data_IF_946129360444
#
_entry.id   IF_946129360444
#
_cell.length_a   1.000
_cell.length_b   1.000
_cell.length_c   1.000
_cell.angle_alpha   90.00
_cell.angle_beta   90.00
_cell.angle_gamma   90.00
#
_symmetry.space_group_name_H-M   'P 1'
#
loop_
_entity.id
_entity.type
_entity.pdbx_description
1 polymer ?
#
# COMPACT_ATOMS: atom_id res chain seq x y z
N UNK A 1 -14.98 20.29 -0.68
CA UNK A 1 -16.10 19.43 -0.02
C UNK A 1 -15.09 18.44 0.66
N UNK A 2 -14.27 18.19 1.62
CA UNK A 2 -14.21 16.87 2.22
C UNK A 2 -15.46 15.98 2.29
N UNK A 3 -15.34 14.83 1.91
CA UNK A 3 -16.30 14.26 1.71
C UNK A 3 -17.20 13.88 3.83
N UNK A 4 -18.35 14.01 3.93
CA UNK A 4 -18.88 13.86 5.54
C UNK A 4 -18.56 12.45 5.81
N UNK A 5 -18.01 12.57 6.99
CA UNK A 5 -17.90 11.40 7.99
C UNK A 5 -19.04 10.47 8.18
N UNK A 6 -18.60 9.23 8.20
CA UNK A 6 -20.17 8.44 8.33
C UNK A 6 -20.97 8.82 9.91
N UNK A 7 -21.89 8.74 9.91
CA UNK A 7 -22.63 9.40 11.19
C UNK A 7 -22.37 7.83 12.36
N UNK A 8 -22.81 7.90 13.22
CA UNK A 8 -22.84 7.12 14.33
C UNK A 8 -23.24 5.73 13.95
N UNK A 9 -24.76 5.84 13.56
CA UNK A 9 -25.81 5.05 13.11
C UNK A 9 -24.96 3.89 12.21
N UNK A 10 -24.36 4.43 10.92
CA UNK A 10 -23.28 4.34 10.02
C UNK A 10 -22.27 3.58 10.79
N UNK A 11 -21.28 3.66 11.95
CA UNK A 11 -20.26 2.98 12.22
C UNK A 11 -20.94 2.14 13.07
N UNK A 12 -21.97 1.93 13.80
CA UNK A 12 -22.72 1.08 14.72
C UNK A 12 -22.90 -0.05 13.78
N UNK A 13 -23.51 0.43 12.77
CA UNK A 13 -23.97 -0.78 12.05
C UNK A 13 -22.08 -1.64 11.32
N UNK A 14 -21.94 -0.98 11.00
CA UNK A 14 -20.40 -1.63 10.33
C UNK A 14 -19.60 -2.13 11.83
N UNK A 15 -19.52 -1.87 12.96
CA UNK A 15 -18.98 -2.79 13.86
C UNK A 15 -19.59 -4.15 14.56
N UNK A 16 -21.22 -4.03 14.14
CA UNK A 16 -21.82 -5.09 14.25
C UNK A 16 -21.76 -6.07 13.20
N UNK A 17 -21.39 -5.48 11.96
CA UNK A 17 -21.32 -6.73 10.42
C UNK A 17 -19.55 -7.12 11.19
N UNK A 18 -18.93 -6.48 11.50
CA UNK A 18 -17.36 -6.82 11.45
C UNK A 18 -17.40 -7.62 13.07
N UNK A 19 -18.26 -7.51 14.03
CA UNK A 19 -18.23 -8.78 14.69
C UNK A 19 -19.12 -9.78 14.55
N UNK A 20 -19.96 -9.64 13.73
CA UNK A 20 -20.54 -11.25 13.06
C UNK A 20 -19.55 -11.80 12.73
N UNK A 21 -18.73 -11.23 11.57
CA UNK A 21 -18.15 -12.04 11.21
C UNK A 21 -16.74 -12.50 11.87
N UNK A 22 -16.31 -11.92 12.64
CA UNK A 22 -15.68 -12.38 13.70
C UNK A 22 -15.45 -13.92 14.41
N UNK A 23 -17.31 -13.57 14.91
CA UNK A 23 -17.51 -14.97 15.59
C UNK A 23 -17.29 -16.23 14.57
N UNK A 24 -17.60 -15.65 13.30
CA UNK A 24 -17.67 -17.03 12.20
C UNK A 24 -15.99 -17.06 12.22
N UNK A 25 -14.67 -16.85 12.84
CA UNK A 25 -13.53 -16.89 12.69
C UNK A 25 -12.88 -16.05 11.75
N UNK A 26 -13.97 -15.24 10.88
CA UNK A 26 -13.36 -13.93 9.90
C UNK A 26 -12.59 -12.88 10.63
N UNK A 27 -11.65 -12.91 9.74
CA UNK A 27 -11.08 -11.35 10.59
C UNK A 27 -11.72 -10.33 9.67
N UNK A 28 -12.40 -10.44 8.04
CA UNK A 28 -13.30 -9.60 7.82
C UNK A 28 -14.04 -10.12 7.16
N UNK A 29 -15.23 -9.27 6.79
CA UNK A 29 -16.45 -9.63 5.66
C UNK A 29 -15.82 -10.35 4.18
N UNK A 30 -16.49 -11.26 4.02
CA UNK A 30 -16.01 -11.67 2.39
C UNK A 30 -16.54 -10.33 1.08
N UNK A 31 -16.16 -10.44 0.24
CA UNK A 31 -16.32 -9.68 -0.91
C UNK A 31 -17.71 -9.51 -0.75
N UNK A 32 -18.41 -10.25 -1.24
CA UNK A 32 -20.45 -10.28 -1.27
C UNK A 32 -21.01 -9.65 -0.59
N UNK A 33 -20.41 -9.99 0.93
CA UNK A 33 -21.12 -8.95 1.65
C UNK A 33 -20.80 -7.23 2.06
N UNK A 34 -19.49 -6.74 1.19
CA UNK A 34 -19.33 -5.77 1.63
C UNK A 34 -20.28 -5.03 0.64
N UNK A 35 -20.69 -5.45 -0.20
CA UNK A 35 -21.56 -4.99 -1.42
C UNK A 35 -23.17 -4.93 -0.08
N UNK A 36 -23.59 -5.83 0.32
CA UNK A 36 -24.65 -6.03 0.63
C UNK A 36 -24.95 -4.95 2.22
N UNK A 37 -23.68 -5.16 2.41
CA UNK A 37 -23.25 -3.81 3.87
C UNK A 37 -23.45 -2.44 3.38
N UNK A 38 -22.72 -2.06 2.02
CA UNK A 38 -23.16 -0.79 1.51
C UNK A 38 -24.23 -0.49 1.40
N UNK A 39 -25.52 -1.29 1.05
CA UNK A 39 -26.72 -0.92 0.56
C UNK A 39 -27.16 -0.68 1.72
N UNK A 40 -27.33 -1.54 2.82
CA UNK A 40 -27.97 -1.08 4.51
C UNK A 40 -26.95 -0.07 5.04
N UNK A 41 -25.59 -0.04 5.19
CA UNK A 41 -25.47 1.66 5.84
C UNK A 41 -25.36 2.80 5.12
N UNK A 42 -26.01 2.60 3.91
CA UNK A 42 -26.45 3.60 2.95
C UNK A 42 -27.73 4.13 3.64
N UNK A 43 -28.64 3.48 3.55
CA UNK A 43 -30.17 3.68 4.39
C UNK A 43 -30.15 4.33 5.75
N UNK A 44 -28.53 4.34 6.59
CA UNK A 44 -28.53 5.49 7.54
C UNK A 44 -28.03 6.49 7.97
N UNK A 45 -27.95 6.41 6.56
CA UNK A 45 -27.62 8.47 6.55
C UNK A 45 -26.97 8.23 4.64
N UNK A 46 -25.69 8.81 4.37
CA UNK A 46 -25.13 9.42 3.42
C UNK A 46 -24.95 8.14 2.82
N UNK A 47 -24.77 8.08 1.25
CA UNK A 47 -24.31 7.09 0.40
C UNK A 47 -23.01 6.59 0.42
N UNK A 48 -22.78 5.32 0.75
CA UNK A 48 -21.34 4.66 0.95
C UNK A 48 -21.16 3.50 -0.04
N UNK A 49 -20.53 3.45 -0.51
CA UNK A 49 -19.99 2.97 -1.40
C UNK A 49 -19.14 1.54 -1.09
N UNK A 50 -19.38 0.22 -1.68
CA UNK A 50 -18.62 -1.09 -1.51
C UNK A 50 -16.98 -0.97 -0.84
N UNK A 51 -16.62 0.14 -1.93
CA UNK A 51 -14.95 0.15 -1.53
C UNK A 51 -15.04 1.15 -0.02
N UNK A 52 -15.76 2.12 0.13
CA UNK A 52 -15.37 2.67 1.35
C UNK A 52 -16.17 1.62 2.69
N UNK A 53 -17.30 0.76 2.48
CA UNK A 53 -16.88 -0.38 3.32
C UNK A 53 -15.90 -1.16 3.66
N UNK A 54 -15.47 -1.31 1.94
CA UNK A 54 -14.27 -2.42 2.06
C UNK A 54 -12.89 -1.42 3.06
N UNK A 55 -12.81 -0.47 2.67
CA UNK A 55 -11.59 0.55 3.02
C UNK A 55 -11.85 0.42 4.71
N UNK A 56 -13.27 0.95 5.12
CA UNK A 56 -13.42 1.11 6.66
C UNK A 56 -13.53 -0.55 7.38
N UNK A 57 -13.56 -1.48 6.62
CA UNK A 57 -13.31 -2.73 7.52
C UNK A 57 -11.43 -2.68 7.32
N UNK A 58 -11.30 -2.42 6.48
CA UNK A 58 -9.45 -2.74 6.52
C UNK A 58 -8.99 -1.71 7.32
N UNK A 59 -9.15 -0.71 7.25
CA UNK A 59 -8.48 -0.02 8.51
C UNK A 59 -9.08 0.06 9.83
N UNK A 60 -10.24 -0.64 10.30
CA UNK A 60 -10.45 -1.12 11.55
C UNK A 60 -9.59 -1.77 11.79
N UNK A 61 -9.20 -3.22 10.95
CA UNK A 61 -8.68 -4.04 11.44
C UNK A 61 -6.65 -3.44 11.57
N UNK A 62 -6.59 -2.46 10.78
CA UNK A 62 -5.19 -1.86 11.17
C UNK A 62 -5.42 -1.13 12.39
N UNK A 63 -5.98 -0.56 12.79
CA UNK A 63 -6.21 0.27 14.18
C UNK A 63 -6.05 -0.57 15.55
N UNK A 64 -6.66 -1.76 15.11
CA UNK A 64 -7.03 -3.03 16.63
C UNK A 64 -5.04 -3.30 16.53
N UNK A 65 -4.65 -3.23 15.70
CA UNK A 65 -2.85 -3.70 15.23
C UNK A 65 -1.91 -2.70 15.48
N UNK A 66 -2.37 -1.78 15.49
CA UNK A 66 -1.76 -0.18 15.90
C UNK A 66 -0.96 -0.36 14.53
N UNK A 67 -1.82 -0.51 13.51
CA UNK A 67 -0.81 -0.38 12.28
C UNK A 67 -1.37 1.10 11.66
N UNK A 68 -0.39 2.04 11.11
CA UNK A 68 -0.62 2.84 10.37
C UNK A 68 -1.80 2.78 9.29
N UNK A 69 -2.57 3.63 9.71
CA UNK A 69 -3.73 3.79 8.02
C UNK A 69 -2.80 4.21 6.62
N UNK A 70 -3.39 3.75 5.41
CA UNK A 70 -2.47 4.42 4.58
C UNK A 70 -2.99 5.89 4.66
N UNK A 71 -1.88 6.77 4.86
CA UNK A 71 -2.59 8.21 4.29
C UNK A 71 -2.32 8.65 2.99
N UNK A 72 -2.49 9.63 2.18
CA UNK A 72 -2.44 10.44 1.04
C UNK A 72 -0.58 11.05 1.81
N UNK A 73 -0.18 10.65 0.84
CA UNK A 73 1.44 10.97 0.80
C UNK A 73 1.40 12.75 0.56
N UNK A 74 2.02 13.66 1.06
CA UNK A 74 2.12 14.67 1.59
C UNK A 74 2.64 15.18 0.16
N UNK A 75 2.67 16.46 -0.52
CA UNK A 75 2.98 16.98 -1.44
C UNK A 75 4.53 16.77 -1.27
N UNK A 76 5.74 17.17 -0.25
CA UNK A 76 6.26 17.59 -0.39
C UNK A 76 7.51 15.83 -0.17
N UNK A 77 6.68 14.88 0.48
CA UNK A 77 6.93 13.68 0.14
C UNK A 77 6.87 13.27 -1.58
N UNK A 78 5.72 13.47 -1.96
CA UNK A 78 6.10 12.78 -3.25
C UNK A 78 7.07 13.77 -4.18
N UNK A 79 7.13 15.25 -4.03
CA UNK A 79 8.70 15.60 -4.81
C UNK A 79 9.78 14.98 -4.60
N UNK A 80 9.93 14.44 -3.19
CA UNK A 80 11.06 13.61 -2.64
C UNK A 80 11.31 12.05 -4.24
N UNK A 81 10.26 11.63 -3.92
CA UNK A 81 9.70 10.35 -4.83
C UNK A 81 10.27 10.42 -6.10
N UNK A 82 9.62 11.73 -6.85
CA UNK A 82 9.27 12.27 -8.16
C UNK A 82 10.70 12.58 -8.32
N UNK A 83 11.69 13.38 -7.91
CA UNK A 83 13.49 13.67 -7.81
C UNK A 83 14.04 12.30 -7.98
N UNK A 84 13.76 11.05 -7.13
CA UNK A 84 14.34 10.25 -7.49
C UNK A 84 14.07 9.11 -8.64
N UNK A 85 12.96 9.20 -9.08
CA UNK A 85 12.46 8.88 -9.92
C UNK A 85 12.82 9.38 -11.55
N UNK A 86 13.05 10.08 -11.34
CA UNK A 86 13.84 10.92 -12.53
C UNK A 86 15.21 10.36 -12.85
N UNK A 87 16.13 10.92 -12.08
CA UNK A 87 17.20 9.72 -11.88
C UNK A 87 17.34 8.10 -11.92
N UNK A 88 16.20 7.42 -11.78
CA UNK A 88 16.12 5.82 -11.77
C UNK A 88 14.79 5.44 -11.36
N UNK A 89 14.26 4.87 -12.28
CA UNK A 89 12.95 4.39 -12.09
C UNK A 89 12.96 3.30 -11.43
N UNK A 90 14.02 2.28 -10.67
CA UNK A 90 14.37 0.97 -9.90
C UNK A 90 15.42 1.41 -8.96
N UNK A 91 15.08 1.93 -7.67
CA UNK A 91 16.30 3.39 -6.59
C UNK A 91 16.97 1.99 -6.43
N UNK A 92 17.76 2.10 -5.58
CA UNK A 92 18.99 1.29 -5.46
C UNK A 92 18.21 0.95 -3.73
N UNK A 93 18.83 0.17 -2.83
CA UNK A 93 18.57 -0.14 -1.51
C UNK A 93 18.74 1.13 -0.86
N UNK A 94 20.25 1.86 -0.98
CA UNK A 94 20.58 3.08 -0.32
C UNK A 94 19.56 4.34 -0.67
N UNK A 95 19.16 4.15 -2.27
CA UNK A 95 18.47 5.37 -2.44
C UNK A 95 16.70 5.28 -1.55
N UNK A 96 16.66 3.60 -1.12
CA UNK A 96 15.44 3.61 -1.07
C UNK A 96 15.21 3.96 0.29
N UNK A 97 16.54 3.99 2.06
CA UNK A 97 16.96 3.99 2.74
C UNK A 97 16.90 5.22 3.26
N UNK A 98 17.44 5.84 2.01
CA UNK A 98 17.45 7.88 1.89
C UNK A 98 16.25 8.41 1.74
N UNK A 99 15.05 8.33 1.00
CA UNK A 99 13.89 7.76 0.79
C UNK A 99 12.99 7.56 1.85
N UNK A 100 13.34 6.60 3.00
CA UNK A 100 12.84 6.07 4.04
C UNK A 100 13.10 7.23 5.52
N UNK A 101 14.42 7.94 5.31
CA UNK A 101 14.73 8.29 6.15
C UNK A 101 14.36 10.32 5.97
N UNK A 102 13.85 10.59 4.81
CA UNK A 102 14.12 11.81 4.24
C UNK A 102 12.11 12.03 4.18
N UNK A 103 11.51 11.24 3.56
CA UNK A 103 9.93 10.91 3.60
C UNK A 103 8.98 10.46 5.22
N UNK A 104 9.72 9.83 5.85
CA UNK A 104 9.00 9.00 6.88
C UNK A 104 8.02 7.75 6.16
N UNK A 105 8.42 7.58 4.92
CA UNK A 105 7.33 6.67 4.43
C UNK A 105 8.65 5.24 5.10
N UNK A 106 7.67 3.79 4.80
CA UNK A 106 8.20 2.65 4.75
C UNK A 106 8.83 2.36 3.35
N UNK A 107 9.59 1.60 3.63
CA UNK A 107 9.99 0.30 2.12
C UNK A 107 8.96 0.21 1.34
N UNK A 108 7.72 -0.27 1.93
CA UNK A 108 6.63 -0.94 1.18
C UNK A 108 5.92 0.46 0.47
N UNK A 109 5.65 1.47 1.20
CA UNK A 109 5.29 2.65 0.35
C UNK A 109 6.11 2.93 -0.55
N UNK A 110 6.61 3.10 -0.52
CA UNK A 110 8.33 3.47 -1.85
C UNK A 110 8.08 2.60 -2.81
N UNK A 111 8.51 1.60 -2.82
CA UNK A 111 8.59 0.32 -3.72
C UNK A 111 7.35 0.13 -4.30
N UNK A 112 5.86 0.38 -3.70
CA UNK A 112 4.98 0.43 -3.88
C UNK A 112 4.46 1.42 -5.34
N UNK A 113 5.05 2.64 -4.41
CA UNK A 113 4.92 4.39 -5.15
C UNK A 113 5.52 4.18 -6.67
N UNK A 114 6.98 3.33 -6.83
CA UNK A 114 7.89 3.28 -7.97
C UNK A 114 6.85 2.43 -8.70
N UNK A 115 6.67 1.32 -8.51
CA UNK A 115 6.30 -0.02 -9.09
C UNK A 115 4.88 0.73 -9.81
N UNK A 116 3.70 1.81 -9.12
CA UNK A 116 2.73 2.27 -9.61
C UNK A 116 3.21 3.28 -10.69
N UNK A 117 4.07 4.52 -10.73
CA UNK A 117 4.78 5.09 -11.60
C UNK A 117 5.40 4.50 -12.54
N UNK A 118 6.17 3.53 -12.64
CA UNK A 118 6.55 2.76 -13.87
C UNK A 118 5.57 2.07 -14.75
N UNK A 119 4.36 1.28 -13.88
CA UNK A 119 3.06 0.81 -14.88
C UNK A 119 2.64 1.99 -15.64
N UNK A 120 2.68 2.55 -15.23
CA UNK A 120 1.51 4.58 -15.13
C UNK A 120 2.35 4.96 -17.09
N UNK A 121 3.79 4.73 -17.11
CA UNK A 121 4.40 4.59 -18.35
C UNK A 121 4.53 3.44 -19.17
N UNK A 122 4.41 2.42 -18.60
CA UNK A 122 3.41 0.61 -19.34
C UNK A 122 2.73 0.92 -20.09
N UNK A 123 1.10 1.74 -19.27
CA UNK A 123 0.48 1.62 -19.76
C UNK A 123 -0.06 2.92 -20.57
N UNK A 124 0.69 3.93 -21.21
CA UNK A 124 1.04 4.59 -22.76
C UNK A 124 0.66 3.68 -23.65
N UNK A 125 0.26 3.96 -25.15
CA UNK A 125 -0.38 3.38 -25.88
C UNK A 125 1.06 3.39 -26.84
N UNK A 126 1.46 2.20 -27.38
CA UNK A 126 2.46 2.16 -28.50
C UNK A 126 3.66 1.59 -28.30
N UNK A 127 3.82 1.13 -27.05
CA UNK A 127 5.08 0.35 -26.47
C UNK A 127 4.96 -1.06 -26.51
N UNK A 128 5.63 -1.92 -27.31
CA UNK A 128 5.69 -3.25 -27.55
C UNK A 128 6.96 -3.38 -26.77
N UNK A 129 6.63 -3.81 -25.73
CA UNK A 129 8.03 -4.47 -24.42
C UNK A 129 8.17 -6.04 -25.12
N UNK A 130 9.07 -6.36 -26.15
CA UNK A 130 9.79 -7.75 -26.52
C UNK A 130 9.42 -8.60 -25.18
N UNK A 131 9.09 -10.04 -24.96
CA UNK A 131 9.93 -10.82 -23.74
C UNK A 131 11.09 -10.70 -23.60
N UNK A 132 11.80 -10.04 -22.89
CA UNK A 132 13.24 -10.43 -22.89
C UNK A 132 13.36 -11.57 -21.86
N UNK A 133 14.22 -12.34 -22.12
CA UNK A 133 14.24 -13.53 -21.34
C UNK A 133 15.76 -13.24 -20.90
N UNK A 134 16.20 -13.04 -19.35
CA UNK A 134 17.31 -13.17 -19.08
C UNK A 134 18.22 -14.09 -19.37
N UNK A 135 19.42 -14.64 -19.76
CA UNK A 135 20.73 -15.42 -19.59
C UNK A 135 20.56 -16.25 -18.76
N UNK A 136 21.49 -16.91 -18.30
CA UNK A 136 22.03 -18.05 -16.93
C UNK A 136 22.67 -17.02 -16.43
N UNK A 137 23.44 -16.38 -16.70
CA UNK A 137 24.75 -15.40 -16.37
C UNK A 137 23.70 -14.34 -15.50
N UNK A 138 23.04 -13.55 -16.11
CA UNK A 138 22.00 -12.52 -16.05
C UNK A 138 21.20 -12.72 -14.79
N UNK A 139 20.68 -13.88 -14.96
CA UNK A 139 19.81 -14.13 -13.80
C UNK A 139 20.47 -14.59 -12.47
N UNK A 140 21.78 -15.27 -12.63
CA UNK A 140 23.08 -15.32 -11.64
C UNK A 140 23.40 -14.23 -11.17
N UNK A 141 23.75 -12.96 -11.61
CA UNK A 141 23.75 -11.71 -11.42
C UNK A 141 22.38 -10.92 -10.96
N UNK A 142 21.39 -11.32 -11.32
CA UNK A 142 19.78 -10.70 -10.51
C UNK A 142 20.23 -10.95 -9.41
N UNK A 143 20.37 -12.37 -9.22
CA UNK A 143 20.17 -13.50 -7.75
C UNK A 143 21.40 -13.15 -6.66
N UNK A 144 22.64 -12.91 -7.17
CA UNK A 144 23.56 -11.92 -6.07
C UNK A 144 23.29 -10.50 -5.84
N UNK A 145 22.80 -9.56 -6.77
CA UNK A 145 21.99 -8.67 -6.64
C UNK A 145 21.14 -8.77 -5.39
N UNK A 146 20.04 -9.52 -5.93
CA UNK A 146 18.93 -9.65 -4.75
C UNK A 146 19.67 -9.81 -3.05
N UNK A 147 20.47 -11.07 -3.27
CA UNK A 147 21.50 -11.05 -1.64
C UNK A 147 22.38 -10.06 -1.40
N UNK A 148 22.48 -9.35 -2.26
CA UNK A 148 23.48 -8.08 -1.55
C UNK A 148 21.86 -7.33 -0.95
N UNK A 149 21.55 -6.79 -1.73
CA UNK A 149 20.29 -5.92 -1.15
C UNK A 149 19.32 -6.25 0.11
N UNK A 150 20.02 -8.11 0.52
CA UNK A 150 19.17 -8.52 1.59
C UNK A 150 19.83 -8.61 2.44
N UNK A 151 21.15 -8.09 2.27
CA UNK A 151 22.55 -7.91 3.39
C UNK A 151 22.05 -6.40 4.20
N UNK A 152 22.19 -5.39 2.82
CA UNK A 152 21.83 -3.62 3.38
C UNK A 152 21.16 -4.34 4.10
N UNK A 153 19.79 -4.55 3.97
CA UNK A 153 18.42 -4.35 4.63
C UNK A 153 18.64 -5.15 5.98
N UNK A 154 19.40 -5.81 5.98
CA UNK A 154 19.46 -6.80 7.22
C UNK A 154 20.56 -5.88 8.32
N UNK A 155 21.47 -5.48 8.00
CA UNK A 155 22.40 -4.24 8.03
C UNK A 155 21.49 -2.86 8.39
N UNK A 156 21.06 -2.21 8.06
CA UNK A 156 20.17 -1.32 7.81
C UNK A 156 19.25 -1.20 9.48
N UNK A 157 18.79 -2.80 9.49
CA UNK A 157 17.75 -2.94 10.65
C UNK A 157 18.51 -3.78 11.53
N UNK A 158 19.60 -3.88 11.53
CA UNK A 158 20.96 -3.95 12.26
C UNK A 158 21.46 -2.95 13.35
N UNK A 159 21.42 -1.82 12.20
CA UNK A 159 21.73 -0.18 13.12
C UNK A 159 20.66 0.63 13.76
N UNK A 160 19.09 0.07 13.71
CA UNK A 160 18.11 0.38 14.32
C UNK A 160 17.68 1.43 13.09
N UNK A 161 17.58 0.90 11.59
CA UNK A 161 16.89 1.90 10.76
C UNK A 161 15.43 1.35 10.91
N UNK A 162 14.70 2.35 10.87
CA UNK A 162 12.77 2.50 10.83
C UNK A 162 12.11 2.45 9.52
N UNK A 163 11.28 1.63 9.36
CA UNK A 163 10.63 1.89 8.21
C UNK A 163 11.18 0.70 7.12
N UNK A 164 11.93 -0.28 7.77
CA UNK A 164 12.45 -1.08 6.44
C UNK A 164 11.66 -2.46 6.54
N UNK A 165 10.07 -2.57 6.74
CA UNK A 165 9.12 -3.81 6.72
C UNK A 165 9.12 -4.17 5.26
#
# INVERSE_FOLDING_TARGET
MPAEPLNDQQIEFLETELNTWRRFGMSRPPKKQRLIASIRVSELGREVSPQEVGRWFSNRVKDERGEPRQTKKTPEQLAALEASFEMDCTPSVQEQIRLIEETGLTRRQIVAWFGYQRKRLEDEPGVYVERYYPSEQEQRAMTSHAHQAAVQWREYRRAGGKGAD
#
